data_IF_980267759535
#
_entry.id   IF_980267759535
#
_cell.length_a   1.000
_cell.length_b   1.000
_cell.length_c   1.000
_cell.angle_alpha   90.00
_cell.angle_beta   90.00
_cell.angle_gamma   90.00
#
_symmetry.space_group_name_H-M   'P 1'
#
loop_
_entity.id
_entity.type
_entity.pdbx_description
1 polymer ?
#
# COMPACT_ATOMS: atom_id res chain seq x y z
N UNK A 1 18.58 -11.49 14.44
CA UNK A 1 19.96 -10.64 13.44
C UNK A 1 20.29 -10.76 12.55
N UNK A 2 19.49 -11.69 11.51
CA UNK A 2 20.09 -12.35 10.37
C UNK A 2 19.44 -11.87 9.04
N UNK A 3 18.65 -10.66 9.21
CA UNK A 3 18.09 -9.86 8.08
C UNK A 3 18.74 -8.59 7.12
N UNK A 4 19.38 -7.46 8.24
CA UNK A 4 20.13 -6.72 7.84
C UNK A 4 21.22 -7.26 6.51
N UNK A 5 21.97 -8.26 6.62
CA UNK A 5 22.57 -8.65 5.86
C UNK A 5 21.96 -9.39 4.57
N UNK A 6 21.10 -9.74 4.55
CA UNK A 6 20.54 -10.95 3.37
C UNK A 6 20.60 -9.30 1.89
N UNK A 7 19.94 -8.53 2.60
CA UNK A 7 19.60 -7.19 1.59
C UNK A 7 20.78 -6.61 1.82
N UNK A 8 22.17 -6.70 2.36
CA UNK A 8 23.71 -6.31 1.63
C UNK A 8 24.07 -6.95 0.45
N UNK A 9 23.82 -8.42 1.01
CA UNK A 9 24.02 -9.71 -0.13
C UNK A 9 23.52 -9.48 -1.33
N UNK A 10 22.08 -9.28 -1.33
CA UNK A 10 21.77 -9.47 -2.55
C UNK A 10 22.14 -8.33 -3.24
N UNK A 11 22.66 -7.07 -2.68
CA UNK A 11 22.53 -5.63 -2.98
C UNK A 11 23.58 -5.70 -3.92
N UNK A 12 24.67 -6.56 -3.14
CA UNK A 12 26.19 -6.15 -4.38
C UNK A 12 25.97 -5.87 -6.04
N UNK A 13 26.80 -5.49 -6.45
CA UNK A 13 26.87 -4.66 -7.39
C UNK A 13 26.72 -5.03 -8.87
N UNK A 14 27.58 -6.25 -9.11
CA UNK A 14 28.03 -7.24 -9.78
C UNK A 14 26.82 -8.34 -9.97
N UNK A 15 26.48 -8.75 -9.34
CA UNK A 15 25.65 -10.19 -9.23
C UNK A 15 23.88 -9.89 -8.35
N UNK A 16 23.63 -8.61 -8.18
CA UNK A 16 22.71 -8.54 -7.29
C UNK A 16 21.44 -8.36 -8.44
N UNK A 17 20.19 -8.59 -7.72
CA UNK A 17 18.59 -8.74 -7.75
C UNK A 17 18.26 -7.15 -8.60
N UNK A 18 17.46 -7.29 -9.65
CA UNK A 18 16.61 -6.39 -10.37
C UNK A 18 16.19 -5.70 -8.92
N UNK A 19 15.72 -3.65 -9.07
CA UNK A 19 15.08 -2.94 -8.69
C UNK A 19 14.28 -3.43 -7.99
N UNK A 20 12.76 -4.40 -8.94
CA UNK A 20 11.93 -4.86 -8.82
C UNK A 20 11.97 -5.84 -7.54
N UNK A 21 12.51 -6.32 -7.64
CA UNK A 21 12.86 -7.90 -6.60
C UNK A 21 13.48 -6.98 -5.54
N UNK A 22 14.14 -6.09 -5.12
CA UNK A 22 14.57 -5.87 -4.12
C UNK A 22 13.30 -5.02 -3.35
N UNK A 23 12.76 -4.21 -4.20
CA UNK A 23 11.50 -3.63 -3.32
C UNK A 23 10.51 -4.67 -3.00
N UNK A 24 10.27 -5.69 -3.41
CA UNK A 24 9.78 -7.02 -3.19
C UNK A 24 9.76 -7.36 -1.67
N UNK A 25 11.72 -7.63 -1.97
CA UNK A 25 11.90 -8.00 -0.55
C UNK A 25 12.31 -7.34 0.73
N UNK A 26 12.42 -6.06 0.14
CA UNK A 26 12.01 -4.77 1.47
C UNK A 26 10.77 -4.92 2.03
N UNK A 27 9.63 -5.12 1.33
CA UNK A 27 7.99 -5.33 1.47
C UNK A 27 8.15 -6.53 2.58
N UNK A 28 8.54 -7.58 1.78
CA UNK A 28 8.36 -8.71 2.23
C UNK A 28 8.87 -9.25 4.19
N UNK A 29 10.53 -8.52 4.15
CA UNK A 29 11.32 -8.53 5.12
C UNK A 29 11.16 -7.98 6.60
N UNK A 30 11.37 -6.38 6.20
CA UNK A 30 11.82 -5.61 6.91
C UNK A 30 10.15 -4.94 6.74
N UNK A 31 9.47 -4.42 5.98
CA UNK A 31 7.99 -3.50 5.79
C UNK A 31 7.15 -4.35 6.50
N UNK A 32 6.85 -5.69 6.13
CA UNK A 32 6.17 -6.75 6.88
C UNK A 32 6.77 -6.76 9.01
N UNK A 33 7.28 -6.51 9.24
CA UNK A 33 7.59 -6.41 10.26
C UNK A 33 7.21 -4.57 11.26
N UNK A 34 7.25 -3.82 10.35
CA UNK A 34 7.21 -2.17 10.55
C UNK A 34 6.00 -2.33 10.85
N UNK A 35 4.91 -3.38 9.48
CA UNK A 35 3.59 -2.86 9.59
C UNK A 35 3.03 -3.79 10.61
N UNK A 36 3.76 -5.25 11.19
CA UNK A 36 3.09 -5.60 12.39
C UNK A 36 3.31 -4.67 13.65
N UNK A 37 1.97 -4.41 14.08
CA UNK A 37 1.93 -4.17 15.45
C UNK A 37 2.18 -2.54 15.58
N UNK A 38 1.60 -1.84 13.91
CA UNK A 38 1.98 -0.15 13.90
C UNK A 38 0.50 0.10 14.56
N UNK A 39 -0.62 -0.44 14.92
CA UNK A 39 -2.00 0.12 15.12
C UNK A 39 -1.41 0.08 16.44
N UNK A 40 -0.78 -0.51 17.47
CA UNK A 40 -0.61 -0.55 18.79
C UNK A 40 0.25 0.84 19.47
N UNK A 41 1.31 -0.11 18.47
CA UNK A 41 2.53 1.37 18.70
C UNK A 41 2.56 2.78 18.30
N UNK A 42 1.80 3.01 17.02
CA UNK A 42 1.23 4.30 16.19
C UNK A 42 0.80 5.15 17.21
N UNK A 43 0.56 4.82 18.04
CA UNK A 43 0.01 5.86 19.13
C UNK A 43 1.60 6.52 20.13
N UNK A 44 2.29 5.73 19.84
CA UNK A 44 3.21 6.51 20.61
C UNK A 44 4.16 7.92 20.10
N UNK A 45 4.62 8.71 21.11
CA UNK A 45 5.01 9.84 20.78
C UNK A 45 5.69 10.21 19.62
N UNK A 46 5.83 11.06 18.70
CA UNK A 46 6.48 11.45 17.69
C UNK A 46 7.89 10.69 17.13
N UNK A 47 8.37 11.76 18.39
CA UNK A 47 9.76 11.22 18.81
C UNK A 47 10.28 9.36 18.60
N UNK A 48 9.63 8.78 19.44
CA UNK A 48 9.62 7.53 19.22
C UNK A 48 9.66 6.52 18.43
N UNK A 49 8.75 7.33 17.48
CA UNK A 49 8.50 6.64 16.16
C UNK A 49 9.26 7.12 15.10
N UNK A 50 9.84 8.54 15.46
CA UNK A 50 11.45 8.68 14.13
C UNK A 50 12.35 7.41 14.71
N UNK A 51 12.24 6.84 15.52
CA UNK A 51 13.52 5.55 15.59
C UNK A 51 13.18 4.70 14.41
N UNK A 52 12.06 4.54 14.11
CA UNK A 52 11.94 3.60 12.48
C UNK A 52 12.18 3.79 11.64
N UNK A 53 12.41 5.56 11.44
CA UNK A 53 12.67 5.92 9.76
C UNK A 53 13.97 5.50 9.60
N UNK A 54 14.97 5.95 10.30
CA UNK A 54 15.95 5.22 9.77
C UNK A 54 16.12 3.92 9.22
N UNK A 55 15.83 3.07 9.26
CA UNK A 55 15.03 1.18 8.90
C UNK A 55 14.54 1.55 7.75
N UNK A 56 13.39 1.95 7.60
CA UNK A 56 12.39 2.60 6.52
C UNK A 56 13.24 3.06 5.23
N UNK A 57 14.13 4.10 5.62
CA UNK A 57 14.76 4.95 4.84
C UNK A 57 16.23 4.73 4.44
N UNK A 58 16.87 3.21 5.09
CA UNK A 58 17.99 2.67 4.69
C UNK A 58 17.69 1.43 3.67
N UNK A 59 16.51 0.49 3.74
CA UNK A 59 15.73 -0.40 3.36
C UNK A 59 15.44 0.59 1.40
N UNK A 60 14.94 1.56 1.78
CA UNK A 60 14.72 2.56 0.49
C UNK A 60 15.77 2.92 -0.15
N UNK A 61 17.06 3.25 0.34
CA UNK A 61 18.22 3.10 -0.05
C UNK A 61 19.02 2.50 -0.65
N UNK A 62 19.01 1.19 0.01
CA UNK A 62 19.45 -0.09 -0.36
C UNK A 62 18.62 -0.43 -2.22
N UNK A 63 17.45 -0.75 -1.78
CA UNK A 63 16.80 -0.90 -2.65
C UNK A 63 17.09 0.13 -4.30
N UNK A 64 16.66 1.52 -4.13
CA UNK A 64 17.22 2.25 -5.10
C UNK A 64 18.71 2.41 -5.69
N UNK A 65 19.40 1.69 -4.49
CA UNK A 65 21.05 2.39 -4.99
C UNK A 65 21.28 3.83 -4.90
N UNK A 66 20.47 4.69 -4.69
CA UNK A 66 20.65 5.88 -3.85
C UNK A 66 21.15 6.31 -2.88
N UNK A 67 22.04 7.37 -3.08
CA UNK A 67 23.16 8.18 -2.02
C UNK A 67 22.53 8.44 -0.27
N UNK A 68 23.61 7.57 0.01
CA UNK A 68 23.02 7.86 1.91
C UNK A 68 23.08 9.57 1.70
N UNK A 69 23.11 10.47 1.21
CA UNK A 69 23.23 12.43 1.01
C UNK A 69 21.86 12.25 0.22
N UNK A 70 20.95 11.44 -0.18
CA UNK A 70 19.56 11.08 -0.99
C UNK A 70 18.47 11.74 -0.22
N UNK A 71 17.74 12.79 -0.66
CA UNK A 71 16.46 13.50 0.51
C UNK A 71 15.61 12.82 0.45
N UNK A 72 14.94 12.39 1.75
CA UNK A 72 14.02 11.34 1.61
C UNK A 72 12.49 11.48 1.03
N UNK A 73 12.31 12.72 0.54
CA UNK A 73 11.12 12.72 0.35
C UNK A 73 11.64 12.69 -1.21
N UNK A 74 11.98 12.72 -2.16
CA UNK A 74 12.52 12.06 -3.37
C UNK A 74 12.84 10.37 -3.39
N UNK A 75 13.13 10.06 -1.90
CA UNK A 75 13.25 8.53 -2.04
C UNK A 75 11.88 7.88 -2.45
N UNK A 76 10.93 8.93 -1.29
CA UNK A 76 9.78 7.77 -1.46
C UNK A 76 8.95 8.05 -2.84
N UNK A 77 8.92 9.06 -3.53
CA UNK A 77 8.29 9.44 -4.84
C UNK A 77 9.04 8.36 -6.07
N UNK A 78 10.44 7.91 -5.78
CA UNK A 78 11.37 7.53 -6.45
C UNK A 78 10.85 5.99 -6.40
N UNK A 79 10.77 5.34 -5.17
CA UNK A 79 10.90 4.21 -4.64
C UNK A 79 9.23 3.45 -4.90
N UNK A 80 8.18 4.57 -4.96
CA UNK A 80 6.74 4.16 -5.02
C UNK A 80 5.99 3.79 -3.73
N UNK A 81 7.20 4.21 -2.43
CA UNK A 81 6.23 4.04 -1.17
C UNK A 81 6.31 5.24 -0.43
N UNK A 82 5.17 5.36 0.47
CA UNK A 82 4.56 6.19 1.22
C UNK A 82 5.53 6.35 2.51
N UNK A 83 5.67 7.64 3.36
CA UNK A 83 6.11 7.37 4.47
C UNK A 83 5.85 6.64 5.44
N UNK A 84 6.38 5.84 7.06
CA UNK A 84 5.97 4.80 7.87
C UNK A 84 4.70 5.67 8.31
N UNK A 85 4.75 7.44 8.15
CA UNK A 85 2.73 7.80 8.83
C UNK A 85 2.23 7.37 8.26
N UNK A 86 1.78 7.80 6.86
CA UNK A 86 0.83 7.12 6.03
C UNK A 86 0.40 6.14 5.69
N UNK A 87 1.92 5.09 5.99
CA UNK A 87 1.25 3.54 6.19
C UNK A 87 0.27 3.18 7.40
N UNK A 88 1.21 3.40 8.60
CA UNK A 88 0.13 3.73 9.70
C UNK A 88 -0.96 4.50 9.59
N UNK A 89 -1.32 5.39 9.44
CA UNK A 89 -2.57 5.68 9.34
C UNK A 89 -3.41 4.87 8.53
N UNK A 90 -3.11 4.61 7.00
CA UNK A 90 -3.55 3.58 6.17
C UNK A 90 -4.05 2.11 6.94
N UNK A 91 -3.06 1.67 7.66
CA UNK A 91 -2.99 0.36 8.49
C UNK A 91 -4.24 0.15 9.84
N UNK A 92 -4.07 1.46 10.55
CA UNK A 92 -4.59 1.75 11.40
C UNK A 92 -6.49 1.94 10.72
N UNK A 93 -6.61 2.28 9.62
CA UNK A 93 -7.97 3.12 9.23
C UNK A 93 -8.76 1.43 8.73
N UNK A 94 -7.56 0.89 7.99
CA UNK A 94 -8.11 -0.31 7.64
C UNK A 94 -8.66 -1.21 8.86
N UNK A 95 -7.98 -1.38 9.97
CA UNK A 95 -8.10 -2.03 11.12
C UNK A 95 -9.33 -1.19 11.95
N UNK A 96 -9.64 -0.01 11.96
CA UNK A 96 -10.67 0.62 12.41
C UNK A 96 -12.33 -0.21 11.63
N UNK A 97 -12.15 -0.05 10.15
CA UNK A 97 -13.59 -0.21 9.31
C UNK A 97 -13.66 -1.98 9.67
N UNK A 98 -12.52 -2.99 9.87
CA UNK A 98 -12.72 -4.25 10.29
C UNK A 98 -13.46 -4.15 11.91
N UNK A 99 -12.97 -3.47 12.58
CA UNK A 99 -13.45 -4.01 14.08
C UNK A 99 -14.96 -3.16 13.67
N UNK A 100 -15.30 -1.83 12.72
CA UNK A 100 -16.89 -1.29 12.55
C UNK A 100 -17.66 -2.94 12.18
N UNK A 101 -16.82 -3.31 11.26
CA UNK A 101 -17.85 -4.91 11.12
C UNK A 101 -17.84 -5.88 11.85
N UNK A 102 -17.36 -5.97 12.75
CA UNK A 102 -17.00 -6.88 14.00
C UNK A 102 -17.79 -6.79 15.23
N UNK A 103 -18.85 -6.80 15.22
CA UNK A 103 -19.61 -5.82 17.06
C UNK A 103 -19.53 -6.44 18.19
N UNK A 104 -18.96 -7.68 17.52
CA UNK A 104 -19.01 -9.19 18.48
C UNK A 104 -17.61 -8.85 19.52
N UNK A 105 -16.71 -8.45 18.85
CA UNK A 105 -15.34 -8.19 19.68
C UNK A 105 -15.07 -7.42 20.68
N UNK A 106 -14.42 -7.53 22.11
CA UNK A 106 -14.28 -6.23 22.89
C UNK A 106 -13.62 -5.47 22.38
N UNK A 107 -12.77 -5.16 21.46
CA UNK A 107 -12.17 -4.15 20.85
C UNK A 107 -13.09 -3.16 20.36
N UNK A 108 -14.43 -3.22 19.90
CA UNK A 108 -15.24 -2.61 19.46
C UNK A 108 -16.20 -1.54 20.14
N UNK A 109 -16.42 -2.54 21.43
CA UNK A 109 -17.10 -1.70 22.71
C UNK A 109 -16.13 -1.10 23.03
N UNK A 110 -14.64 -1.19 23.14
CA UNK A 110 -13.45 0.22 23.63
C UNK A 110 -13.62 0.86 22.68
N UNK A 111 -13.41 0.49 21.54
CA UNK A 111 -13.07 2.00 20.70
C UNK A 111 -14.42 2.94 20.07
N UNK A 112 -15.71 2.37 19.84
CA UNK A 112 -16.51 2.74 19.62
C UNK A 112 -17.30 3.47 20.36
N UNK A 113 -17.83 2.43 21.78
CA UNK A 113 -18.56 2.92 22.79
C UNK A 113 -18.04 3.60 23.93
N UNK A 114 -16.93 3.58 23.99
CA UNK A 114 -16.18 4.39 25.31
C UNK A 114 -16.42 5.90 24.83
N UNK A 115 -16.61 6.91 25.64
CA UNK A 115 -16.66 7.95 25.45
C UNK A 115 -14.95 8.73 24.97
N UNK A 116 -15.11 8.79 23.78
CA UNK A 116 -13.81 9.76 23.43
C UNK A 116 -13.27 10.84 23.88
N UNK A 117 -14.20 11.49 24.69
CA UNK A 117 -13.81 12.73 25.54
C UNK A 117 -13.20 12.18 26.80
N UNK A 118 -13.03 10.97 27.01
CA UNK A 118 -12.54 10.59 28.49
C UNK A 118 -10.85 10.68 28.13
N UNK A 119 -10.73 10.27 27.00
CA UNK A 119 -9.18 9.96 26.34
C UNK A 119 -8.73 11.25 25.97
N UNK A 120 -9.68 12.43 25.71
CA UNK A 120 -9.19 13.90 25.22
C UNK A 120 -8.83 14.76 26.38
N UNK A 121 -9.76 14.32 27.91
CA UNK A 121 -9.25 15.39 28.61
C UNK A 121 -7.89 15.71 29.21
N UNK A 122 -6.91 14.84 29.17
CA UNK A 122 -5.66 15.00 29.49
C UNK A 122 -4.85 15.41 28.15
N UNK A 123 -4.51 16.80 28.18
CA UNK A 123 -4.16 17.88 27.33
C UNK A 123 -2.56 17.81 27.14
N UNK A 124 -1.74 16.63 27.81
CA UNK A 124 -0.67 16.00 27.60
C UNK A 124 -0.22 14.55 26.94
N UNK A 125 -1.45 13.82 26.47
CA UNK A 125 -1.12 12.59 25.80
C UNK A 125 -1.56 12.95 24.47
N UNK A 126 -0.25 12.38 23.19
CA UNK A 126 -0.87 12.42 22.07
C UNK A 126 -2.26 11.91 21.54
N UNK A 127 -2.83 12.13 20.51
CA UNK A 127 -4.34 11.37 20.46
C UNK A 127 -4.19 9.84 20.00
N UNK A 128 -4.87 8.76 20.59
CA UNK A 128 -4.98 7.26 20.27
C UNK A 128 -4.84 7.40 18.83
N UNK A 129 -3.96 6.55 17.97
CA UNK A 129 -4.35 6.49 16.54
C UNK A 129 -5.42 6.07 16.02
N UNK A 130 -6.21 5.43 17.12
CA UNK A 130 -7.50 4.94 16.59
C UNK A 130 -8.15 6.26 16.46
N UNK A 131 -8.28 7.66 17.26
CA UNK A 131 -8.88 8.67 17.53
C UNK A 131 -8.74 9.61 15.87
N UNK A 132 -6.92 9.63 16.10
CA UNK A 132 -6.62 10.47 14.74
C UNK A 132 -7.27 9.52 13.45
N UNK A 133 -7.75 8.31 13.41
CA UNK A 133 -8.29 7.82 12.32
C UNK A 133 -9.90 7.94 11.56
N UNK A 134 -10.47 8.23 12.95
CA UNK A 134 -11.72 9.54 13.07
C UNK A 134 -11.57 10.49 12.13
N UNK A 135 -10.91 11.32 12.82
CA UNK A 135 -10.34 12.41 11.67
C UNK A 135 -10.41 12.70 10.34
N UNK A 136 -9.19 11.56 9.86
CA UNK A 136 -9.20 10.53 8.50
C UNK A 136 -10.57 10.10 8.01
N UNK A 137 -11.62 9.52 8.80
CA UNK A 137 -12.46 8.80 8.12
C UNK A 137 -12.93 10.20 7.78
N UNK A 138 -13.65 11.34 8.68
CA UNK A 138 -14.56 12.76 8.08
C UNK A 138 -13.69 13.56 7.07
N UNK A 139 -12.35 13.20 7.00
CA UNK A 139 -11.75 14.09 5.87
C UNK A 139 -11.97 12.84 4.82
N UNK A 140 -11.75 11.72 4.23
CA UNK A 140 -12.40 10.81 3.38
C UNK A 140 -13.90 10.20 2.94
N UNK A 141 -14.55 11.04 3.77
CA UNK A 141 -16.51 10.67 3.42
C UNK A 141 -16.43 9.61 3.13
N UNK A 142 -16.15 8.73 4.39
CA UNK A 142 -16.56 7.35 4.14
C UNK A 142 -17.74 7.22 5.59
N UNK A 143 -19.08 6.93 5.03
CA UNK A 143 -20.33 6.65 5.99
C UNK A 143 -19.77 5.06 6.83
N UNK A 144 -19.71 5.55 8.14
CA UNK A 144 -19.36 4.13 8.82
C UNK A 144 -20.85 3.52 9.42
N UNK A 145 -22.06 3.50 9.03
CA UNK A 145 -22.94 3.62 9.12
C UNK A 145 -23.66 2.42 7.81
N UNK A 146 -23.10 2.75 6.91
CA UNK A 146 -23.23 1.64 5.74
C UNK A 146 -22.41 0.54 5.46
N UNK A 147 -21.60 -0.04 6.85
CA UNK A 147 -20.77 -1.26 6.62
C UNK A 147 -21.48 -2.18 7.08
N UNK A 148 -21.38 -3.36 6.21
CA UNK A 148 -22.46 -4.58 6.93
C UNK A 148 -21.32 -5.17 8.19
N UNK A 149 -21.97 -5.66 8.79
CA UNK A 149 -21.42 -6.44 10.01
C UNK A 149 -21.35 -8.14 9.41
N UNK A 150 -19.67 -8.55 9.50
CA UNK A 150 -19.17 -9.68 8.82
C UNK A 150 -19.81 -10.30 9.91
N UNK A 151 -20.63 -11.36 9.69
CA UNK A 151 -20.70 -12.67 10.61
C UNK A 151 -19.66 -13.81 10.57
N UNK A 152 -19.09 -13.60 11.59
CA UNK A 152 -18.30 -14.98 11.66
C UNK A 152 -19.42 -16.01 11.99
N UNK A 153 -19.09 -16.91 11.00
CA UNK A 153 -19.47 -18.16 10.99
C UNK A 153 -18.86 -19.30 12.39
N UNK A 154 -19.62 -19.41 12.71
CA UNK A 154 -19.29 -20.36 14.06
C UNK A 154 -19.64 -21.45 13.36
N UNK A 155 -19.57 -23.21 13.64
CA UNK A 155 -18.10 -23.74 14.58
C UNK A 155 -16.84 -23.11 14.12
N UNK A 156 -15.71 -23.28 14.27
CA UNK A 156 -13.95 -22.43 13.94
C UNK A 156 -14.00 -23.67 12.72
N UNK A 157 -12.76 -23.43 11.51
CA UNK A 157 -12.77 -24.30 10.45
C UNK A 157 -12.05 -25.82 10.90
N UNK A 158 -11.26 -25.85 11.97
CA UNK A 158 -11.02 -27.42 12.91
C UNK A 158 -12.02 -27.71 13.48
N UNK A 159 -13.27 -27.49 13.64
CA UNK A 159 -14.08 -28.30 13.85
C UNK A 159 -14.94 -28.99 12.56
N UNK A 160 -14.94 -30.16 12.77
CA UNK A 160 -15.80 -31.11 11.78
C UNK A 160 -17.13 -30.74 11.66
N UNK A 161 -17.42 -29.80 10.36
CA UNK A 161 -18.68 -29.49 9.74
C UNK A 161 -19.15 -30.87 8.79
N UNK A 162 -20.45 -31.47 9.06
CA UNK A 162 -21.01 -32.07 8.19
C UNK A 162 -21.22 -31.60 6.46
N UNK A 163 -20.80 -31.02 6.22
CA UNK A 163 -21.19 -30.71 4.89
C UNK A 163 -21.85 -31.44 4.29
N UNK A 164 -23.44 -31.08 3.98
CA UNK A 164 -24.24 -31.96 2.98
C UNK A 164 -24.29 -31.45 1.76
N UNK A 165 -23.63 -32.14 1.10
CA UNK A 165 -23.18 -32.44 -0.15
C UNK A 165 -24.98 -32.71 -1.09
N UNK A 166 -25.14 -31.73 -1.76
CA UNK A 166 -26.23 -31.48 -2.43
C UNK A 166 -25.83 -32.91 -3.70
N UNK A 167 -25.94 -33.81 -4.04
CA UNK A 167 -25.19 -34.51 -4.95
C UNK A 167 -26.33 -34.47 -6.30
N UNK A 168 -27.39 -34.17 -6.17
CA UNK A 168 -28.56 -33.85 -7.35
C UNK A 168 -28.16 -33.29 -8.65
N UNK A 169 -27.17 -32.25 -8.45
CA UNK A 169 -26.41 -31.51 -9.34
C UNK A 169 -25.51 -32.81 -10.74
N UNK A 170 -25.05 -34.01 -10.14
CA UNK A 170 -24.06 -34.81 -10.86
C UNK A 170 -25.29 -35.40 -11.69
N UNK A 171 -26.93 -35.36 -11.07
CA UNK A 171 -27.64 -36.03 -12.67
C UNK A 171 -28.25 -35.51 -14.06
N UNK A 172 -27.35 -34.44 -13.60
CA UNK A 172 -27.71 -33.36 -15.17
C UNK A 172 -26.37 -33.61 -16.01
N UNK A 173 -27.01 -33.85 -17.02
CA UNK A 173 -25.17 -33.91 -18.26
C UNK A 173 -25.16 -32.55 -18.52
N UNK A 174 -23.46 -31.94 -18.61
CA UNK A 174 -22.62 -31.09 -19.33
C UNK A 174 -23.68 -30.31 -20.00
N UNK A 175 -23.74 -30.96 -21.11
CA UNK A 175 -24.54 -30.85 -22.00
C UNK A 175 -25.85 -30.09 -22.68
N UNK A 176 -26.63 -30.33 -21.27
CA UNK A 176 -27.87 -29.72 -21.03
C UNK A 176 -27.83 -28.66 -20.39
N UNK A 177 -26.72 -27.89 -19.70
CA UNK A 177 -26.27 -27.09 -18.79
C UNK A 177 -26.31 -25.39 -19.29
N UNK A 178 -26.16 -25.68 -20.87
CA UNK A 178 -26.12 -24.14 -21.49
C UNK A 178 -27.09 -23.38 -21.36
N UNK A 179 -28.10 -23.90 -21.51
CA UNK A 179 -29.61 -23.06 -21.49
C UNK A 179 -30.16 -22.61 -20.01
N UNK A 180 -29.16 -23.36 -19.23
CA UNK A 180 -30.02 -22.71 -17.59
C UNK A 180 -28.78 -22.10 -17.34
N UNK A 181 -27.72 -22.25 -18.10
CA UNK A 181 -26.14 -21.05 -17.67
C UNK A 181 -26.58 -19.24 -18.12
N UNK A 182 -27.53 -19.85 -19.59
CA UNK A 182 -27.82 -18.55 -20.09
C UNK A 182 -29.16 -17.78 -19.33
N UNK A 183 -29.58 -18.59 -18.38
CA UNK A 183 -31.09 -18.18 -18.19
C UNK A 183 -30.54 -17.58 -16.94
N UNK A 184 -29.61 -18.07 -15.69
CA UNK A 184 -28.96 -17.62 -15.04
C UNK A 184 -28.38 -16.01 -15.04
N UNK A 185 -27.45 -16.00 -16.17
CA UNK A 185 -26.84 -15.26 -16.88
C UNK A 185 -28.27 -14.27 -17.63
N UNK A 186 -28.85 -14.31 -18.06
CA UNK A 186 -30.13 -13.46 -18.22
C UNK A 186 -30.57 -12.90 -17.30
N UNK A 187 -30.86 -13.42 -16.12
CA UNK A 187 -31.63 -12.80 -14.86
C UNK A 187 -30.81 -11.98 -14.36
N UNK A 188 -29.14 -12.34 -13.87
CA UNK A 188 -28.08 -11.49 -13.49
C UNK A 188 -27.78 -10.26 -14.33
N UNK A 189 -27.68 -10.01 -15.48
CA UNK A 189 -28.20 -9.12 -16.51
C UNK A 189 -29.28 -8.41 -16.22
N UNK A 190 -30.34 -9.04 -15.99
CA UNK A 190 -32.22 -8.09 -15.60
C UNK A 190 -31.38 -7.48 -14.49
N UNK A 191 -30.73 -8.19 -13.47
CA UNK A 191 -30.56 -7.88 -12.26
C UNK A 191 -30.09 -6.50 -11.92
N UNK A 192 -28.80 -6.23 -12.68
CA UNK A 192 -28.25 -5.11 -13.24
C UNK A 192 -29.36 -3.50 -13.20
N UNK A 193 -30.44 -4.17 -14.35
CA UNK A 193 -30.98 -3.02 -14.03
C UNK A 193 -32.30 -2.85 -13.16
N UNK A 194 -32.42 -3.42 -12.13
CA UNK A 194 -33.23 -3.20 -10.96
C UNK A 194 -32.85 -2.02 -10.27
N UNK A 195 -33.49 -1.25 -9.93
CA UNK A 195 -33.02 0.05 -8.93
C UNK A 195 -32.46 -0.07 -7.77
N UNK A 196 -31.23 0.34 -8.18
CA UNK A 196 -29.96 0.56 -7.02
C UNK A 196 -30.62 0.29 -5.44
N UNK A 197 -30.16 -0.93 -5.27
CA UNK A 197 -30.86 -1.05 -3.13
C UNK A 197 -30.48 0.10 -2.73
N UNK A 198 -30.75 0.88 -2.35
CA UNK A 198 -31.01 1.95 -1.60
C UNK A 198 -31.01 1.13 0.00
N UNK A 199 -30.20 1.23 0.68
CA UNK A 199 -29.57 0.57 1.76
C UNK A 199 -28.81 -0.11 2.14
N UNK A 200 -27.96 -1.08 0.87
CA UNK A 200 -27.19 -2.00 0.49
C UNK A 200 -25.77 -1.53 1.55
N UNK A 201 -25.57 -2.06 2.90
CA UNK A 201 -24.53 -2.07 3.47
C UNK A 201 -23.46 -3.04 2.63
N UNK A 202 -21.50 -2.13 2.79
CA UNK A 202 -21.00 -2.66 2.06
C UNK A 202 -20.04 -3.60 2.91
N UNK A 203 -19.23 -4.13 2.44
CA UNK A 203 -18.20 -5.20 3.05
C UNK A 203 -17.03 -3.75 3.23
N UNK A 204 -16.78 -4.09 4.53
CA UNK A 204 -15.07 -3.18 5.08
C UNK A 204 -14.28 -3.30 3.92
N UNK A 205 -14.17 -4.22 3.11
CA UNK A 205 -12.80 -4.67 2.21
C UNK A 205 -13.13 -3.77 1.21
N UNK A 206 -14.36 -3.53 0.29
CA UNK A 206 -14.81 -3.01 -0.78
C UNK A 206 -14.31 -1.00 -0.38
N UNK A 207 -14.18 -1.04 0.90
CA UNK A 207 -13.69 0.49 1.64
C UNK A 207 -12.14 0.80 0.97
N UNK A 208 -11.45 -0.56 0.70
CA UNK A 208 -9.50 -0.24 0.75
C UNK A 208 -9.35 0.44 -0.32
N UNK A 209 -9.92 0.49 -1.75
CA UNK A 209 -9.49 1.07 -2.57
C UNK A 209 -9.77 2.53 -2.29
N UNK A 210 -11.31 3.24 -1.90
CA UNK A 210 -11.14 4.34 -1.41
C UNK A 210 -10.09 4.87 -0.51
N UNK A 211 -9.98 4.30 0.68
CA UNK A 211 -8.86 4.26 1.65
C UNK A 211 -7.63 4.77 0.90
N UNK A 212 -6.98 4.06 -0.09
CA UNK A 212 -5.55 4.06 -1.27
C UNK A 212 -5.68 5.31 -1.72
N UNK A 213 -7.17 5.78 -2.65
CA UNK A 213 -7.19 6.93 -2.48
C UNK A 213 -6.91 8.28 -1.94
N UNK A 214 -7.58 8.15 -0.86
CA UNK A 214 -7.58 9.30 0.13
C UNK A 214 -5.97 9.25 1.04
N UNK A 215 -5.55 8.04 1.22
CA UNK A 215 -3.96 8.37 1.24
C UNK A 215 -3.05 8.70 0.48
N UNK A 216 -3.19 8.39 -0.29
CA UNK A 216 -2.38 8.81 -1.92
C UNK A 216 -2.65 10.58 -2.23
N UNK A 217 -3.95 10.70 -2.14
CA UNK A 217 -3.98 12.34 -1.93
C UNK A 217 -3.80 13.04 -1.15
N UNK A 218 -3.55 12.75 0.28
CA UNK A 218 -2.93 13.05 1.56
C UNK A 218 -1.36 13.17 0.85
N UNK A 219 -0.58 12.04 0.53
CA UNK A 219 1.01 11.89 0.52
C UNK A 219 1.04 13.04 -0.61
N UNK A 220 -0.17 13.19 -1.88
CA UNK A 220 0.44 14.00 -3.43
C UNK A 220 0.23 15.58 -2.47
N UNK A 221 -1.02 15.67 -1.96
CA UNK A 221 -0.98 17.23 -0.92
C UNK A 221 0.68 17.29 -0.58
N UNK A 222 1.57 16.62 0.04
CA UNK A 222 2.55 16.85 0.77
C UNK A 222 3.68 16.65 0.08
N UNK A 223 3.42 15.88 -1.32
CA UNK A 223 4.42 16.31 -2.30
C UNK A 223 4.28 17.44 -3.29
N UNK A 224 3.53 18.04 -3.30
CA UNK A 224 2.94 19.57 -3.93
C UNK A 224 3.59 20.63 -3.08
N UNK A 225 3.23 20.35 -2.00
CA UNK A 225 3.81 21.69 -0.68
C UNK A 225 5.15 21.54 -0.79
N UNK A 226 6.00 20.84 -1.50
CA UNK A 226 7.79 20.44 -1.60
C UNK A 226 7.94 21.43 -2.54
N UNK A 227 8.26 23.10 -2.44
CA UNK A 227 8.08 23.54 -3.83
C UNK A 227 9.93 23.75 -3.99
N UNK A 228 10.79 22.91 -3.17
CA UNK A 228 12.20 22.92 -3.25
C UNK A 228 12.70 21.80 -4.12
N UNK A 229 11.81 20.71 -4.31
CA UNK A 229 12.25 19.47 -5.21
C UNK A 229 12.16 19.18 -6.64
N UNK A 230 13.51 19.18 -6.90
CA UNK A 230 13.76 19.10 -8.13
C UNK A 230 13.21 18.57 -9.10
N UNK A 231 13.08 16.55 -8.41
CA UNK A 231 12.16 15.54 -8.93
C UNK A 231 10.17 16.27 -9.02
N UNK A 232 9.92 16.92 -8.25
CA UNK A 232 8.66 17.23 -8.69
C UNK A 232 8.66 17.61 -10.05
N UNK A 233 9.13 18.42 -10.64
CA UNK A 233 9.00 18.79 -12.00
C UNK A 233 9.30 17.45 -13.04
N UNK A 234 9.75 16.25 -13.00
CA UNK A 234 9.86 15.37 -14.04
C UNK A 234 8.95 14.07 -13.05
N UNK A 235 8.30 14.24 -11.62
CA UNK A 235 7.34 13.42 -11.49
C UNK A 235 6.32 13.96 -10.93
N UNK A 236 5.48 14.81 -11.05
CA UNK A 236 4.29 16.06 -10.57
C UNK A 236 3.38 14.92 -10.06
N UNK A 237 2.49 13.84 -10.11
CA UNK A 237 2.09 12.76 -9.88
C UNK A 237 2.53 11.74 -9.10
N UNK A 238 2.24 11.35 -7.83
CA UNK A 238 2.33 10.06 -7.34
C UNK A 238 1.50 8.76 -7.87
N UNK A 239 2.38 7.88 -8.25
CA UNK A 239 1.53 6.49 -8.73
C UNK A 239 1.35 6.21 -9.69
N UNK A 240 1.40 7.49 -10.89
CA UNK A 240 0.62 6.70 -12.39
C UNK A 240 2.15 5.85 -13.48
N UNK A 241 3.31 6.08 -12.89
CA UNK A 241 4.78 6.08 -13.79
C UNK A 241 5.88 5.21 -13.51
N UNK A 242 5.30 3.97 -12.68
CA UNK A 242 6.84 3.67 -12.19
C UNK A 242 7.58 2.22 -13.16
N UNK A 243 5.75 1.48 -13.23
CA UNK A 243 6.12 0.23 -14.06
C UNK A 243 7.18 0.42 -15.88
N UNK A 244 6.83 1.74 -16.05
CA UNK A 244 7.95 1.73 -17.13
C UNK A 244 9.44 2.40 -16.98
N UNK A 245 9.68 2.86 -15.85
CA UNK A 245 11.04 3.61 -15.37
C UNK A 245 12.05 2.68 -15.16
N UNK A 246 12.50 1.19 -15.78
CA UNK A 246 13.49 0.55 -15.89
C UNK A 246 12.98 -0.97 -16.44
N UNK A 247 11.73 -1.41 -16.82
CA UNK A 247 11.31 -2.96 -17.38
C UNK A 247 12.28 -2.91 -18.15
N UNK A 248 13.88 -3.79 -18.09
CA UNK A 248 14.42 -4.65 -19.54
C UNK A 248 15.65 -3.85 -19.92
N UNK A 249 15.82 -2.59 -18.74
CA UNK A 249 16.88 -1.92 -18.89
C UNK A 249 18.04 -2.40 -17.45
N UNK A 250 19.33 -2.46 -17.66
CA UNK A 250 20.31 -3.56 -17.07
C UNK A 250 20.58 -2.28 -15.47
N UNK A 251 20.94 -3.27 -15.05
CA UNK A 251 20.97 -2.60 -13.40
C UNK A 251 21.64 -1.12 -13.33
N UNK A 252 23.06 -1.35 -13.48
CA UNK A 252 23.57 -0.30 -14.02
C UNK A 252 22.84 1.36 -14.13
N UNK A 253 22.17 1.12 -15.39
CA UNK A 253 21.19 1.85 -15.71
C UNK A 253 20.25 2.48 -15.09
N UNK A 254 19.42 2.11 -14.45
CA UNK A 254 18.26 1.95 -12.96
C UNK A 254 19.33 3.18 -12.26
N UNK A 255 20.25 2.33 -11.88
CA UNK A 255 21.19 3.43 -10.68
C UNK A 255 21.63 4.62 -11.16
N UNK A 256 21.96 4.57 -12.36
CA UNK A 256 22.49 6.66 -12.85
C UNK A 256 21.07 6.77 -13.06
N UNK A 257 19.98 6.77 -13.28
CA UNK A 257 18.68 7.21 -13.67
C UNK A 257 17.98 7.57 -12.28
N UNK A 258 17.70 6.71 -11.06
CA UNK A 258 17.41 7.18 -10.02
C UNK A 258 18.22 7.86 -9.11
N UNK A 259 19.80 8.04 -9.57
CA UNK A 259 20.78 8.99 -9.33
C UNK A 259 20.68 10.28 -9.88
N UNK A 260 20.78 10.75 -11.03
CA UNK A 260 20.45 11.28 -12.18
C UNK A 260 18.75 12.45 -11.10
N UNK A 261 17.51 11.54 -11.50
CA UNK A 261 16.39 12.07 -10.57
C UNK A 261 16.29 12.93 -9.35
N UNK A 262 16.96 11.89 -8.30
CA UNK A 262 17.32 12.53 -6.92
C UNK A 262 17.94 13.66 -6.94
N UNK A 263 18.72 14.03 -7.83
CA UNK A 263 19.21 14.94 -7.87
C UNK A 263 20.74 15.37 -7.39
N UNK A 264 21.08 14.01 -7.22
CA UNK A 264 22.76 13.90 -7.27
C UNK A 264 23.76 13.59 -8.58
N UNK A 265 24.29 15.17 -8.75
CA UNK A 265 24.98 15.28 -10.08
C UNK A 265 26.37 15.28 -9.89
N UNK A 266 26.79 14.50 -8.92
CA UNK A 266 28.41 14.42 -8.90
C UNK A 266 29.17 13.20 -9.80
N UNK A 267 29.60 14.51 -11.00
CA UNK A 267 30.85 14.11 -11.64
C UNK A 267 30.37 13.05 -12.70
N UNK A 268 31.37 13.69 -14.22
CA UNK A 268 31.06 13.25 -15.38
C UNK A 268 30.97 12.01 -16.28
N UNK A 269 31.45 11.17 -15.33
CA UNK A 269 31.29 9.62 -14.93
C UNK A 269 29.90 8.76 -15.43
N UNK A 270 29.01 9.47 -15.18
CA UNK A 270 27.63 9.18 -15.26
C UNK A 270 27.12 10.01 -16.29
N UNK A 271 27.33 10.94 -16.67
CA UNK A 271 26.31 11.52 -18.37
C UNK A 271 27.59 10.92 -19.56
N UNK A 272 29.01 10.42 -19.52
CA UNK A 272 29.79 9.59 -19.99
C UNK A 272 29.08 8.41 -20.33
N UNK A 273 28.88 7.39 -18.82
CA UNK A 273 27.64 6.24 -19.68
C UNK A 273 26.41 6.80 -19.95
N UNK A 274 25.70 7.77 -19.70
CA UNK A 274 24.51 7.74 -20.75
C UNK A 274 25.01 8.28 -22.07
N UNK A 275 25.91 8.67 -22.33
CA UNK A 275 26.13 8.89 -23.61
C UNK A 275 26.90 7.47 -24.73
N UNK A 276 27.12 6.91 -23.81
CA UNK A 276 27.66 5.03 -24.58
C UNK A 276 26.33 4.50 -24.54
N UNK A 277 25.70 5.12 -24.34
CA UNK A 277 24.40 3.99 -24.50
C UNK A 277 23.41 4.91 -25.59
N UNK A 278 23.93 5.09 -26.37
CA UNK A 278 22.75 5.74 -28.07
C UNK A 278 22.96 4.09 -29.03
N UNK A 279 21.49 3.65 -29.14
CA UNK A 279 22.00 2.31 -29.50
C UNK A 279 23.30 2.29 -30.90
N UNK A 280 23.71 0.78 -30.97
CA UNK A 280 24.44 0.76 -32.05
C UNK A 280 23.38 0.13 -33.38
N UNK A 281 22.95 1.66 -34.20
CA UNK A 281 22.20 1.52 -35.44
C UNK A 281 21.85 2.99 -35.64
N UNK A 282 22.50 3.58 -36.21
CA UNK A 282 22.35 4.90 -37.11
C UNK A 282 23.41 5.50 -37.98
N UNK A 283 23.36 5.12 -39.07
CA UNK A 283 24.05 5.94 -39.84
C UNK A 283 23.89 7.00 -40.24
N UNK A 284 25.27 7.74 -39.79
CA UNK A 284 24.91 9.12 -40.68
C UNK A 284 25.35 9.35 -41.48
N UNK A 285 25.04 9.63 -43.01
CA UNK A 285 25.45 10.00 -43.89
C UNK A 285 25.11 11.72 -44.12
N UNK A 286 25.94 12.11 -43.76
CA UNK A 286 26.51 13.44 -44.55
C UNK A 286 27.99 13.51 -45.44
#
# INVERSE_FOLDING_TARGET
>A
MLKGNLLRIVGHTDRGADRAIFLKLYRTLVRSKLDYGSVVYGSAKKHVLRALDPIHHQGLRIALRAFRTSPIKSLYAEAVEPSLEHRRIKLAFNYVLKLKSLPRTPCHDVVFEAPLSDFSADTKSEPNLVANTFEHNKNAKINLNTIDNLIVQCPPPWEEHRINVDISLTEQKKENTIEGNENVDKLAKAALNRASCSGKLICWSDLKPKINAYINSVWQKNWDAEGANKLHEVLPNLGEDLHRRGEGAGRKRETAMCRLRVGHTMSGIFLLNAQTFKTPGGNTSV
#
